data_IF_102711760005
#
_entry.id   IF_102711760005
#
_cell.length_a   1.000
_cell.length_b   1.000
_cell.length_c   1.000
_cell.angle_alpha   90.00
_cell.angle_beta   90.00
_cell.angle_gamma   90.00
#
_symmetry.space_group_name_H-M   'P 1'
#
loop_
_entity.id
_entity.type
_entity.pdbx_description
1 polymer ?
#
# COMPACT_ATOMS: atom_id res chain seq x y z
N UNK A 1 -1.25 -54.59 -42.30
CA UNK A 1 -1.43 -54.27 -40.78
C UNK A 1 -0.59 -52.70 -40.99
N UNK A 2 -1.10 -51.48 -40.77
CA UNK A 2 -0.78 -50.20 -40.51
C UNK A 2 -0.53 -49.93 -39.38
N UNK A 3 1.15 -49.39 -38.49
CA UNK A 3 1.02 -48.73 -37.01
C UNK A 3 1.02 -47.19 -37.49
N UNK A 4 -0.25 -46.43 -36.11
CA UNK A 4 -0.19 -45.01 -36.34
C UNK A 4 0.45 -45.21 -35.13
N UNK A 5 1.29 -43.82 -35.53
CA UNK A 5 2.10 -42.74 -34.64
C UNK A 5 1.27 -42.01 -34.30
N UNK A 6 0.91 -42.33 -32.53
CA UNK A 6 0.80 -41.05 -31.81
C UNK A 6 1.56 -39.91 -31.53
N UNK A 7 1.49 -38.71 -32.46
CA UNK A 7 2.41 -37.77 -31.84
C UNK A 7 1.65 -37.19 -30.44
N UNK A 8 2.54 -37.12 -29.31
CA UNK A 8 1.92 -36.61 -28.20
C UNK A 8 2.28 -35.13 -28.17
N UNK A 9 1.79 -34.11 -28.36
CA UNK A 9 2.40 -32.50 -28.47
C UNK A 9 1.75 -32.19 -26.93
N UNK A 10 3.44 -32.33 -26.18
CA UNK A 10 3.90 -31.13 -25.23
C UNK A 10 3.48 -30.06 -25.23
N UNK A 11 2.38 -29.45 -24.79
CA UNK A 11 2.30 -27.75 -24.72
C UNK A 11 3.20 -27.86 -23.41
N UNK A 12 4.10 -26.72 -23.91
CA UNK A 12 5.33 -26.40 -22.93
C UNK A 12 4.91 -25.21 -22.17
N UNK A 13 4.49 -25.21 -21.11
CA UNK A 13 3.95 -24.04 -20.20
C UNK A 13 4.91 -23.32 -19.75
N UNK A 14 5.34 -22.20 -20.72
CA UNK A 14 6.53 -21.12 -20.11
C UNK A 14 6.16 -20.34 -19.12
N UNK A 15 6.41 -21.07 -17.99
CA UNK A 15 6.45 -20.07 -16.86
C UNK A 15 7.34 -18.40 -16.83
N UNK A 16 7.01 -17.43 -17.60
CA UNK A 16 7.58 -16.00 -17.62
C UNK A 16 7.74 -16.21 -16.38
N UNK A 17 9.35 -15.98 -15.79
CA UNK A 17 9.55 -15.60 -14.79
C UNK A 17 9.88 -14.27 -14.69
N UNK A 18 8.78 -13.12 -14.41
CA UNK A 18 9.03 -12.22 -14.08
C UNK A 18 10.31 -11.59 -13.10
N UNK A 19 11.26 -10.95 -13.97
CA UNK A 19 12.27 -10.61 -13.02
C UNK A 19 12.11 -9.47 -12.62
N UNK A 20 11.38 -9.41 -11.56
CA UNK A 20 11.51 -7.98 -10.86
C UNK A 20 12.92 -7.24 -10.85
N UNK A 21 13.59 -6.96 -11.28
CA UNK A 21 14.76 -6.15 -10.98
C UNK A 21 15.18 -5.07 -12.05
N UNK A 22 13.96 -4.17 -12.20
CA UNK A 22 14.38 -2.95 -13.27
C UNK A 22 15.37 -2.12 -12.71
N UNK A 23 15.01 -2.21 -11.75
CA UNK A 23 15.47 -0.49 -10.47
C UNK A 23 15.87 -1.03 -9.33
N UNK A 24 16.14 -2.11 -8.97
CA UNK A 24 17.41 -2.71 -7.54
C UNK A 24 16.62 -2.70 -6.43
N UNK A 25 16.30 -1.37 -5.84
CA UNK A 25 15.12 -0.90 -4.80
C UNK A 25 13.96 -0.01 -5.39
N UNK A 26 13.28 -0.45 -4.89
CA UNK A 26 11.71 0.26 -4.66
C UNK A 26 11.72 1.11 -4.45
N UNK A 27 11.33 2.76 -4.99
CA UNK A 27 11.09 3.83 -4.67
C UNK A 27 9.34 4.10 -3.95
N UNK A 28 9.22 3.72 -3.20
CA UNK A 28 7.49 3.85 -2.80
C UNK A 28 7.20 4.99 -2.18
N UNK A 29 6.02 5.87 -3.34
CA UNK A 29 5.40 7.25 -2.73
C UNK A 29 4.35 6.96 -1.61
N UNK A 30 4.54 6.95 -0.54
CA UNK A 30 3.26 6.56 0.80
C UNK A 30 2.29 8.12 0.33
N UNK A 31 1.18 7.20 -0.38
CA UNK A 31 -0.39 7.81 -0.29
C UNK A 31 0.12 9.14 -1.43
N UNK A 32 0.84 8.38 -2.40
CA UNK A 32 1.52 9.52 -3.58
C UNK A 32 2.84 10.15 -2.63
N UNK A 33 2.68 11.66 -2.70
CA UNK A 33 3.76 12.34 -1.83
C UNK A 33 3.19 13.13 -0.50
N UNK A 34 2.74 12.17 0.36
CA UNK A 34 1.79 13.17 1.44
C UNK A 34 2.57 14.19 2.19
N UNK A 35 3.92 13.90 2.44
CA UNK A 35 4.87 14.87 2.83
C UNK A 35 4.42 16.46 2.24
N UNK A 36 4.66 16.14 0.78
CA UNK A 36 4.36 17.14 -0.36
C UNK A 36 2.89 18.26 -0.71
N UNK A 37 1.95 17.15 -0.42
CA UNK A 37 0.93 16.90 -1.73
C UNK A 37 0.34 16.42 -0.17
N UNK A 38 -1.39 16.39 -0.32
CA UNK A 38 -2.41 16.26 0.43
C UNK A 38 -2.38 14.51 -0.17
N UNK A 39 -2.63 13.73 1.28
CA UNK A 39 -2.68 12.26 1.19
C UNK A 39 -3.54 11.89 0.34
N UNK A 40 -3.46 10.57 -0.51
CA UNK A 40 -4.73 10.11 -1.03
C UNK A 40 -5.36 10.66 -1.77
N UNK A 41 -5.05 12.16 -2.15
CA UNK A 41 -5.46 12.69 -3.54
C UNK A 41 -4.90 12.69 -4.32
N UNK A 42 -5.34 13.34 -5.64
CA UNK A 42 -5.39 13.14 -6.94
C UNK A 42 -4.03 14.05 -7.43
N UNK A 43 -3.66 14.93 -6.52
CA UNK A 43 -2.65 15.97 -6.69
C UNK A 43 -1.63 15.28 -5.92
N UNK A 44 -1.69 14.02 -4.75
CA UNK A 44 -0.38 13.91 -4.18
C UNK A 44 0.07 12.99 -5.28
N UNK A 45 -0.84 11.95 -5.81
CA UNK A 45 -0.02 11.39 -6.96
C UNK A 45 0.08 11.28 -8.24
N UNK A 46 -0.37 12.36 -8.55
CA UNK A 46 0.52 13.14 -9.62
C UNK A 46 1.83 13.77 -9.37
N UNK A 47 1.74 14.40 -7.77
CA UNK A 47 3.17 14.96 -7.36
C UNK A 47 3.94 13.89 -7.34
N UNK A 48 3.93 12.64 -6.73
CA UNK A 48 4.76 11.71 -7.26
C UNK A 48 5.31 10.84 -8.09
N UNK A 49 4.12 10.88 -9.49
CA UNK A 49 4.60 10.50 -10.46
C UNK A 49 5.37 11.92 -11.17
N UNK A 50 5.24 12.97 -10.88
CA UNK A 50 6.29 14.18 -11.64
C UNK A 50 8.07 13.83 -10.82
N UNK A 51 8.02 13.39 -9.60
CA UNK A 51 9.35 13.04 -9.17
C UNK A 51 9.72 11.77 -9.74
N UNK A 52 9.03 11.52 -10.20
CA UNK A 52 9.27 9.72 -10.74
C UNK A 52 9.46 8.62 -9.46
N UNK A 53 8.64 8.13 -9.06
CA UNK A 53 8.22 6.55 -8.83
C UNK A 53 7.81 5.37 -8.96
N UNK A 54 8.95 4.27 -7.97
CA UNK A 54 8.48 2.85 -8.99
C UNK A 54 7.20 2.49 -8.42
N UNK A 55 6.67 2.67 -7.60
CA UNK A 55 5.27 2.18 -7.09
C UNK A 55 4.45 3.35 -6.23
N UNK A 56 3.41 3.72 -6.28
CA UNK A 56 2.27 4.46 -5.72
C UNK A 56 1.56 3.45 -4.56
N UNK A 57 1.96 4.14 -3.13
CA UNK A 57 1.18 3.22 -2.39
C UNK A 57 0.34 4.01 -1.49
N UNK A 58 -1.14 3.37 -1.75
CA UNK A 58 -2.24 3.96 -1.60
C UNK A 58 -3.49 3.12 -0.29
N UNK A 59 -4.31 3.52 0.20
CA UNK A 59 -5.24 3.39 1.42
C UNK A 59 -6.39 3.22 0.18
N UNK A 60 -7.46 2.43 0.91
CA UNK A 60 -8.73 2.34 0.32
C UNK A 60 -10.00 2.45 1.04
N UNK A 61 -11.04 2.39 0.61
CA UNK A 61 -12.07 2.33 2.05
C UNK A 61 -13.48 2.27 0.52
N UNK A 62 -14.48 2.17 1.06
CA UNK A 62 -15.64 1.47 0.63
C UNK A 62 -17.12 2.45 1.02
N UNK A 63 -17.29 3.11 -0.01
CA UNK A 63 -18.71 3.61 0.03
C UNK A 63 -19.97 2.70 -0.01
N UNK A 64 -21.25 3.30 1.16
CA UNK A 64 -22.51 2.82 0.95
C UNK A 64 -23.29 2.09 -0.12
N UNK A 65 -22.60 3.23 -1.43
CA UNK A 65 -23.00 2.77 -2.44
C UNK A 65 -22.05 2.18 -3.28
N UNK A 66 -20.97 1.18 -2.73
CA UNK A 66 -20.30 0.68 -2.98
C UNK A 66 -19.11 0.68 -4.32
N UNK A 67 -19.02 2.30 -3.96
CA UNK A 67 -17.26 3.01 -4.73
C UNK A 67 -16.90 3.22 -3.84
N UNK A 68 -15.38 2.36 -4.42
CA UNK A 68 -14.76 2.24 -3.78
C UNK A 68 -13.48 3.54 -3.82
N UNK A 69 -12.59 4.24 -3.08
CA UNK A 69 -12.33 5.27 -2.43
C UNK A 69 -11.27 5.27 -2.03
N UNK A 70 -9.78 6.45 -2.45
CA UNK A 70 -8.68 6.25 -1.50
C UNK A 70 -8.59 6.98 -0.44
N UNK A 71 -8.58 6.48 0.78
CA UNK A 71 -8.71 7.25 1.71
C UNK A 71 -8.13 6.24 3.07
N UNK A 72 -7.56 6.73 3.88
CA UNK A 72 -6.46 6.22 5.11
C UNK A 72 -7.00 5.29 5.86
N UNK A 73 -8.17 6.35 6.73
CA UNK A 73 -8.78 5.85 7.60
C UNK A 73 -10.14 5.43 7.09
N UNK A 74 -10.86 4.86 7.60
CA UNK A 74 -12.28 4.19 7.37
C UNK A 74 -13.21 5.11 7.94
N UNK A 75 -12.81 6.10 8.84
CA UNK A 75 -13.82 7.26 9.28
C UNK A 75 -13.45 8.49 8.88
N UNK A 76 -14.00 9.93 8.70
CA UNK A 76 -13.04 10.68 8.26
C UNK A 76 -12.31 11.43 9.10
N UNK A 77 -11.11 11.64 9.10
CA UNK A 77 -10.32 11.89 9.94
C UNK A 77 -10.13 13.86 9.97
N UNK A 78 -10.60 14.26 11.37
CA UNK A 78 -10.62 15.37 11.69
C UNK A 78 -9.31 16.18 11.54
N UNK A 79 -8.49 15.90 11.73
CA UNK A 79 -6.95 16.30 10.96
C UNK A 79 -6.97 16.93 9.57
N UNK A 80 -7.51 15.98 9.19
CA UNK A 80 -7.26 16.67 7.31
C UNK A 80 -8.84 16.83 6.40
N UNK A 81 -9.55 16.86 7.32
CA UNK A 81 -11.34 17.06 6.67
C UNK A 81 -12.07 18.59 7.07
N UNK A 82 -12.66 18.77 5.99
CA UNK A 82 -13.32 20.06 6.38
C UNK A 82 -14.83 19.80 6.29
N UNK A 83 -16.04 20.14 6.35
CA UNK A 83 -17.40 20.56 5.99
C UNK A 83 -17.42 20.69 4.37
N UNK A 84 -18.44 20.92 4.26
CA UNK A 84 -19.06 21.64 3.08
C UNK A 84 -18.85 22.86 2.90
N UNK A 85 -19.01 23.31 4.65
CA UNK A 85 -18.73 25.03 4.69
C UNK A 85 -17.50 25.43 4.79
N UNK A 86 -16.45 24.47 4.82
CA UNK A 86 -14.83 24.66 5.52
C UNK A 86 -14.39 24.44 6.85
N UNK A 87 -15.61 24.23 7.34
CA UNK A 87 -15.17 24.13 8.82
C UNK A 87 -14.76 22.73 8.88
N UNK A 88 -13.68 22.71 9.99
CA UNK A 88 -12.85 21.47 10.28
C UNK A 88 -14.40 20.30 11.30
N UNK A 89 -13.78 18.94 11.20
CA UNK A 89 -14.30 18.47 11.97
C UNK A 89 -13.64 18.48 13.18
N UNK A 90 -14.71 18.61 14.19
CA UNK A 90 -13.94 18.84 15.42
C UNK A 90 -13.75 17.08 16.49
N UNK A 91 -14.45 16.34 15.61
CA UNK A 91 -14.15 14.80 16.17
C UNK A 91 -14.22 14.21 15.23
N UNK A 92 -13.63 12.66 14.72
CA UNK A 92 -14.00 11.71 14.24
C UNK A 92 -15.14 11.76 13.30
N UNK A 93 -15.56 11.71 12.20
CA UNK A 93 -16.55 12.02 11.69
C UNK A 93 -17.11 10.75 11.20
N UNK A 94 -18.24 10.72 10.07
CA UNK A 94 -18.77 9.36 9.90
C UNK A 94 -18.44 8.26 8.98
N UNK A 95 -18.45 7.27 9.86
CA UNK A 95 -17.48 6.30 9.15
C UNK A 95 -17.76 6.13 7.25
N UNK A 96 -16.75 6.26 6.54
CA UNK A 96 -16.77 6.49 5.10
C UNK A 96 -17.78 5.45 4.31
N UNK A 97 -18.10 4.21 4.51
CA UNK A 97 -19.08 2.84 4.17
C UNK A 97 -20.53 3.43 4.92
N UNK A 98 -20.75 4.17 5.93
CA UNK A 98 -22.20 4.75 5.90
C UNK A 98 -22.56 5.74 4.81
N UNK A 99 -21.30 6.16 4.10
CA UNK A 99 -21.99 7.54 2.91
C UNK A 99 -21.59 7.20 1.63
N UNK A 100 -22.55 7.91 0.69
CA UNK A 100 -22.64 7.55 -0.70
C UNK A 100 -21.52 8.16 -1.17
N UNK A 101 -20.93 7.95 -2.37
CA UNK A 101 -19.92 8.94 -2.83
C UNK A 101 -20.41 9.87 -2.88
N UNK A 102 -21.69 10.14 -3.63
CA UNK A 102 -22.18 11.72 -3.49
C UNK A 102 -21.96 12.28 -2.29
N UNK A 103 -22.77 12.30 -1.29
CA UNK A 103 -22.05 12.69 0.09
C UNK A 103 -21.18 12.80 0.70
N UNK A 104 -19.86 11.97 0.25
CA UNK A 104 -18.45 11.95 0.37
C UNK A 104 -18.24 13.04 -0.26
N UNK A 105 -18.40 13.48 -0.99
CA UNK A 105 -17.43 14.70 -2.35
C UNK A 105 -18.16 15.72 -1.32
N UNK A 106 -19.05 15.90 -0.63
CA UNK A 106 -19.06 17.03 0.07
C UNK A 106 -17.98 17.67 1.23
N UNK A 107 -17.28 16.37 1.42
CA UNK A 107 -16.12 17.14 2.60
C UNK A 107 -14.47 17.52 1.57
N UNK A 108 -13.92 18.12 2.10
CA UNK A 108 -12.35 18.43 1.47
C UNK A 108 -11.63 18.24 2.52
N UNK A 109 -10.51 17.52 1.72
CA UNK A 109 -9.65 17.22 2.14
C UNK A 109 -8.10 17.49 1.96
N UNK A 110 -8.12 18.69 1.26
CA UNK A 110 -7.00 18.91 0.60
C UNK A 110 -6.04 20.28 1.21
N UNK A 111 -5.95 20.12 2.61
CA UNK A 111 -5.46 20.45 3.97
C UNK A 111 -5.42 19.81 4.97
N UNK A 112 -4.17 20.29 5.57
CA UNK A 112 -3.83 19.91 7.30
C UNK A 112 -4.42 20.86 8.00
N UNK A 113 -5.04 20.53 9.53
CA UNK A 113 -5.51 21.65 9.89
C UNK A 113 -4.18 21.60 10.91
N UNK A 114 -3.91 23.20 11.07
CA UNK A 114 -3.35 23.53 11.60
C UNK A 114 -3.19 23.86 12.72
N UNK A 115 -2.14 23.65 13.63
CA UNK A 115 -1.89 23.67 15.14
C UNK A 115 -2.13 22.49 15.80
N UNK A 116 -2.05 21.21 14.51
CA UNK A 116 -1.92 19.75 15.12
C UNK A 116 -0.76 19.02 15.28
N UNK A 117 -0.41 17.56 15.69
CA UNK A 117 0.63 17.42 15.60
C UNK A 117 0.84 16.38 14.44
N UNK A 118 -0.65 16.21 13.62
CA UNK A 118 0.05 15.29 12.77
C UNK A 118 0.14 16.91 11.59
N UNK A 119 0.00 18.20 11.35
CA UNK A 119 0.25 19.33 10.79
C UNK A 119 1.97 19.17 10.43
N UNK A 120 2.14 19.09 12.13
CA UNK A 120 3.49 19.58 12.13
C UNK A 120 4.49 18.25 11.58
N UNK A 121 4.15 17.16 11.57
CA UNK A 121 4.99 16.37 10.84
C UNK A 121 4.95 16.48 8.87
N UNK A 122 4.29 17.51 8.61
CA UNK A 122 4.47 17.73 7.24
C UNK A 122 4.38 18.89 7.08
N UNK A 123 5.49 19.54 7.08
CA UNK A 123 5.99 21.13 7.27
C UNK A 123 5.94 21.44 5.78
N UNK A 124 6.12 20.77 4.63
CA UNK A 124 6.43 20.84 3.72
C UNK A 124 5.23 20.75 2.63
N UNK A 125 3.94 20.07 2.88
CA UNK A 125 3.04 19.52 2.38
C UNK A 125 2.19 21.07 2.14
N UNK A 126 2.16 20.98 0.74
CA UNK A 126 1.20 22.10 0.40
C UNK A 126 -0.10 22.14 -0.04
N UNK A 127 -0.56 23.12 0.78
CA UNK A 127 -2.13 22.96 0.70
C UNK A 127 -2.91 22.97 -0.77
N UNK A 128 -3.91 22.43 -0.67
CA UNK A 128 -4.82 22.47 -2.04
C UNK A 128 -6.05 22.57 -1.67
N UNK A 129 -6.65 23.48 -1.56
CA UNK A 129 -7.92 23.59 -0.97
C UNK A 129 -9.12 23.28 -1.75
N UNK A 130 -10.87 22.33 -1.74
CA UNK A 130 -11.10 21.88 -2.79
C UNK A 130 -11.18 20.68 -3.08
N UNK A 131 -9.48 19.88 -2.74
CA UNK A 131 -9.75 18.69 -3.14
C UNK A 131 -10.73 17.64 -2.60
N UNK A 132 -10.77 16.94 -2.83
CA UNK A 132 -11.54 15.38 -2.94
C UNK A 132 -11.08 14.18 -2.53
N UNK A 133 -12.39 13.16 -1.96
CA UNK A 133 -11.45 12.00 -1.86
C UNK A 133 -11.82 11.14 -3.36
N UNK A 134 -10.81 10.94 -3.75
CA UNK A 134 -10.85 10.43 -5.27
C UNK A 134 -12.21 9.11 -5.30
N UNK A 135 -11.80 8.43 -6.42
CA UNK A 135 -12.23 7.17 -6.61
C UNK A 135 -10.72 6.41 -6.57
N UNK A 136 -10.56 4.82 -6.90
CA UNK A 136 -9.62 4.38 -7.12
C UNK A 136 -9.54 4.05 -8.73
N UNK A 137 -10.49 4.41 -9.31
CA UNK A 137 -10.91 4.36 -10.89
C UNK A 137 -9.91 5.30 -11.23
N UNK A 138 -10.08 6.17 -10.45
CA UNK A 138 -9.86 8.08 -10.69
C UNK A 138 -8.21 7.82 -10.91
N UNK A 139 -7.85 7.44 -10.06
CA UNK A 139 -6.43 6.87 -9.53
C UNK A 139 -5.67 6.48 -10.93
N UNK A 140 -6.27 5.17 -11.35
CA UNK A 140 -5.82 4.61 -12.40
C UNK A 140 -5.95 5.20 -13.69
N UNK A 141 -7.03 5.88 -13.63
CA UNK A 141 -7.05 6.73 -15.30
C UNK A 141 -6.34 8.17 -15.19
N UNK A 142 -5.83 8.66 -13.75
CA UNK A 142 -4.29 9.56 -13.82
C UNK A 142 -3.14 8.84 -14.34
N UNK A 143 -2.79 7.80 -14.14
CA UNK A 143 -1.85 6.97 -14.24
C UNK A 143 -1.53 7.05 -15.54
N UNK A 144 -2.80 6.37 -16.37
CA UNK A 144 -2.98 6.36 -17.61
C UNK A 144 -2.60 7.28 -18.41
N UNK A 145 -3.32 8.52 -17.76
CA UNK A 145 -3.21 9.72 -18.84
C UNK A 145 -1.63 10.53 -18.72
N UNK A 146 -1.07 10.09 -17.49
CA UNK A 146 0.29 10.03 -17.57
C UNK A 146 1.24 9.36 -18.18
N UNK A 147 0.59 8.26 -19.14
CA UNK A 147 1.47 7.73 -20.11
C UNK A 147 2.69 6.95 -19.28
N UNK A 148 2.63 6.89 -18.26
CA UNK A 148 3.39 5.83 -17.42
C UNK A 148 2.59 4.21 -17.40
N UNK A 149 3.65 3.52 -17.89
CA UNK A 149 3.10 1.76 -18.15
C UNK A 149 4.02 0.99 -17.23
N UNK A 150 4.74 1.50 -16.23
CA UNK A 150 5.76 0.93 -15.40
C UNK A 150 5.42 0.86 -13.98
N UNK A 151 4.87 2.11 -13.91
CA UNK A 151 4.77 2.47 -11.73
C UNK A 151 3.68 1.72 -11.73
N UNK A 152 3.89 0.68 -10.47
CA UNK A 152 2.97 -0.20 -9.87
C UNK A 152 2.01 0.99 -8.77
N UNK A 153 1.37 -0.47 -8.34
CA UNK A 153 0.10 0.28 -6.76
C UNK A 153 0.39 -0.92 -5.92
N UNK A 154 0.83 -0.55 -4.51
CA UNK A 154 0.21 -0.82 -3.60
C UNK A 154 -0.58 -0.63 -2.57
N UNK A 155 -1.83 -1.44 -2.85
CA UNK A 155 -3.42 -0.75 -2.35
C UNK A 155 -3.39 -1.59 -1.57
N UNK A 156 -3.82 -0.69 -0.04
CA UNK A 156 -4.25 -1.32 1.09
C UNK A 156 -5.41 -1.12 1.30
N UNK A 157 -5.74 -2.48 1.66
CA UNK A 157 -7.07 -2.93 2.48
C UNK A 157 -7.16 -3.13 3.86
N UNK A 158 -7.94 -1.36 3.88
CA UNK A 158 -8.21 -0.66 5.80
C UNK A 158 -9.16 -1.76 6.56
N UNK A 159 -8.76 -3.24 7.03
CA UNK A 159 -9.65 -4.04 8.09
C UNK A 159 -9.28 -3.78 9.06
N UNK A 160 -10.07 -4.13 10.42
CA UNK A 160 -9.72 -4.09 11.27
C UNK A 160 -10.48 -5.16 12.30
N UNK A 161 -9.87 -6.64 12.86
CA UNK A 161 -10.75 -6.86 13.47
C UNK A 161 -11.33 -6.82 14.66
N UNK A 162 -10.77 -5.51 15.27
CA UNK A 162 -11.18 -5.24 16.25
C UNK A 162 -12.21 -4.08 16.26
N UNK A 163 -12.79 -3.35 15.16
CA UNK A 163 -13.57 -2.68 14.59
C UNK A 163 -14.60 -2.93 13.49
N UNK A 164 -15.28 -4.52 13.47
CA UNK A 164 -15.30 -5.02 12.70
C UNK A 164 -16.38 -3.79 11.41
N UNK A 165 -17.73 -3.24 12.22
CA UNK A 165 -18.38 -2.05 12.08
C UNK A 165 -17.82 -0.53 11.36
N UNK A 166 -16.80 -0.46 11.13
CA UNK A 166 -16.16 0.71 10.68
C UNK A 166 -15.98 0.29 9.16
N UNK A 167 -16.24 -1.16 8.64
CA UNK A 167 -15.61 -1.34 7.16
C UNK A 167 -16.47 -2.80 7.00
N UNK A 168 -16.69 -3.17 5.62
CA UNK A 168 -16.90 -4.43 4.88
C UNK A 168 -15.97 -5.43 5.55
N UNK A 169 -16.47 -6.89 5.52
CA UNK A 169 -16.00 -8.05 5.88
C UNK A 169 -14.63 -8.05 4.81
N UNK A 170 -13.82 -9.21 5.23
CA UNK A 170 -12.56 -9.21 4.71
C UNK A 170 -12.07 -9.72 3.58
N UNK A 171 -13.59 -10.70 3.23
CA UNK A 171 -13.84 -11.85 1.66
C UNK A 171 -14.85 -10.30 0.98
N UNK A 172 -15.69 -9.93 0.98
CA UNK A 172 -16.17 -8.56 0.29
C UNK A 172 -15.43 -7.58 0.26
N UNK A 173 -14.93 -7.33 1.41
CA UNK A 173 -13.93 -6.18 0.86
C UNK A 173 -12.77 -6.32 -0.47
N UNK A 174 -12.11 -7.62 0.09
CA UNK A 174 -11.01 -8.19 -0.78
C UNK A 174 -12.10 -8.66 -2.55
N UNK A 175 -12.54 -9.09 -2.53
CA UNK A 175 -13.31 -9.53 -3.66
C UNK A 175 -13.75 -7.85 -4.35
N UNK A 176 -14.51 -6.81 -3.62
CA UNK A 176 -14.52 -5.84 -4.75
C UNK A 176 -13.69 -5.19 -5.33
N UNK A 177 -12.40 -5.09 -4.26
CA UNK A 177 -11.16 -4.19 -5.26
C UNK A 177 -10.22 -5.15 -5.84
N UNK A 178 -10.21 -6.68 -5.81
CA UNK A 178 -9.59 -7.06 -7.00
C UNK A 178 -10.33 -7.35 -8.80
N UNK A 179 -12.33 -7.08 -7.90
CA UNK A 179 -12.81 -7.13 -9.07
C UNK A 179 -12.87 -5.75 -9.99
N UNK A 180 -12.41 -4.83 -9.52
CA UNK A 180 -12.06 -3.41 -9.82
C UNK A 180 -10.77 -3.49 -10.55
N UNK A 181 -9.52 -4.01 -10.28
CA UNK A 181 -8.01 -4.24 -10.53
C UNK A 181 -8.46 -4.79 -11.73
N UNK A 182 -9.11 -6.07 -11.97
CA UNK A 182 -9.26 -6.71 -13.01
C UNK A 182 -10.23 -6.11 -13.66
N UNK A 183 -11.14 -5.41 -13.88
CA UNK A 183 -12.02 -4.56 -14.81
C UNK A 183 -11.08 -3.50 -15.21
N UNK A 184 -10.18 -2.93 -14.83
CA UNK A 184 -9.46 -1.85 -14.85
C UNK A 184 -7.86 -2.04 -16.10
N UNK A 185 -7.93 -3.37 -15.67
CA UNK A 185 -6.52 -4.04 -16.37
C UNK A 185 -5.31 -3.89 -15.57
N UNK A 186 -5.41 -3.98 -14.52
CA UNK A 186 -4.60 -2.94 -13.27
C UNK A 186 -3.62 -4.74 -12.80
N UNK A 187 -4.06 -5.94 -12.90
CA UNK A 187 -3.55 -7.20 -11.81
C UNK A 187 -2.25 -7.01 -12.14
N UNK A 188 -1.75 -7.09 -13.24
CA UNK A 188 0.02 -7.32 -13.61
C UNK A 188 0.87 -6.18 -12.97
N UNK A 189 -0.06 -4.83 -12.42
CA UNK A 189 0.67 -3.87 -11.46
C UNK A 189 0.20 -3.40 -10.42
N UNK A 190 -0.81 -4.24 -9.92
CA UNK A 190 -1.16 -4.31 -8.68
C UNK A 190 -0.22 -5.48 -7.45
N UNK A 191 -0.20 -4.99 -6.29
CA UNK A 191 -0.05 -5.83 -5.40
C UNK A 191 -1.42 -5.42 -4.17
N UNK A 192 -1.82 -6.50 -3.22
CA UNK A 192 -2.57 -6.02 -2.04
C UNK A 192 -2.11 -5.71 -1.21
N UNK A 193 -1.69 -5.24 0.28
CA UNK A 193 -1.37 -4.60 1.34
C UNK A 193 -2.42 -5.11 2.05
N UNK A 194 -2.51 -5.36 3.33
CA UNK A 194 -2.75 -5.11 4.84
C UNK A 194 -2.34 -6.15 5.90
N UNK A 195 -2.53 -4.86 7.33
CA UNK A 195 -2.36 -5.26 8.37
C UNK A 195 -3.19 -7.29 8.89
N UNK A 196 -4.30 -6.52 8.33
CA UNK A 196 -5.97 -7.55 8.61
C UNK A 196 -5.16 -9.00 7.41
N UNK A 197 -4.44 -9.68 8.14
CA UNK A 197 -3.97 -10.87 6.87
C UNK A 197 -4.90 -11.99 6.41
N UNK A 198 -6.45 -11.49 7.21
CA UNK A 198 -7.64 -12.26 6.48
C UNK A 198 -7.94 -12.02 5.19
N UNK A 199 -7.18 -10.54 5.05
CA UNK A 199 -7.76 -10.30 3.50
C UNK A 199 -6.39 -10.51 2.48
N UNK A 200 -5.64 -10.88 2.65
CA UNK A 200 -4.54 -11.75 2.10
C UNK A 200 -4.72 -13.05 1.70
N UNK A 201 -5.73 -13.63 2.99
CA UNK A 201 -5.45 -14.98 2.58
C UNK A 201 -6.47 -15.29 1.51
N UNK A 202 -7.71 -14.56 1.26
CA UNK A 202 -8.66 -14.16 0.69
C UNK A 202 -8.51 -13.43 -0.82
N UNK A 203 -7.33 -12.84 -0.71
CA UNK A 203 -6.39 -12.33 -2.01
C UNK A 203 -6.01 -13.34 -2.88
N UNK A 204 -5.00 -14.34 -2.28
CA UNK A 204 -4.51 -15.11 -2.25
C UNK A 204 -5.67 -16.65 -3.43
N UNK A 205 -6.22 -16.67 -2.42
CA UNK A 205 -7.14 -17.67 -2.69
C UNK A 205 -8.33 -17.32 -4.42
N UNK A 206 -8.49 -16.04 -4.69
CA UNK A 206 -9.12 -15.95 -5.59
C UNK A 206 -8.66 -15.24 -6.59
N UNK A 207 -7.71 -14.94 -6.28
CA UNK A 207 -6.47 -13.58 -7.51
C UNK A 207 -5.10 -14.26 -7.26
N UNK A 208 -4.78 -14.86 -7.56
CA UNK A 208 -2.99 -15.88 -7.07
C UNK A 208 -2.35 -15.04 -8.27
N UNK A 209 -2.15 -14.43 -8.76
CA UNK A 209 -1.87 -13.24 -9.64
C UNK A 209 -1.43 -12.27 -9.29
N UNK A 210 -2.45 -11.62 -8.20
CA UNK A 210 -2.32 -10.50 -7.55
C UNK A 210 -1.02 -11.01 -6.13
N UNK A 211 -0.09 -9.93 -6.20
CA UNK A 211 0.85 -10.27 -5.19
C UNK A 211 0.09 -9.70 -3.94
N UNK A 212 0.45 -10.64 -2.72
CA UNK A 212 0.35 -9.92 -1.52
C UNK A 212 0.91 -9.53 -0.31
N UNK A 213 1.27 -8.29 -0.18
CA UNK A 213 2.05 -7.92 0.92
C UNK A 213 1.76 -7.85 2.14
N UNK A 214 2.38 -8.33 3.19
CA UNK A 214 2.49 -9.02 4.55
C UNK A 214 2.48 -7.77 5.34
N UNK A 215 2.11 -6.71 5.86
CA UNK A 215 2.36 -5.32 6.83
C UNK A 215 2.37 -6.18 8.31
N UNK A 216 3.63 -5.55 8.91
CA UNK A 216 3.68 -6.04 10.33
C UNK A 216 4.27 -4.72 11.41
N UNK A 217 3.65 -4.48 12.20
CA UNK A 217 4.64 -3.69 13.28
C UNK A 217 4.37 -4.32 14.78
N UNK A 218 4.98 -3.74 15.62
CA UNK A 218 5.25 -4.43 16.88
C UNK A 218 5.64 -3.38 17.69
N UNK A 219 4.95 -2.30 17.57
CA UNK A 219 5.11 -0.95 19.26
C UNK A 219 4.03 -1.02 19.73
N UNK A 220 4.41 -0.60 21.13
CA UNK A 220 3.31 -0.15 21.82
C UNK A 220 1.85 0.25 21.76
N UNK A 221 2.24 1.42 20.41
CA UNK A 221 0.65 2.15 20.39
C UNK A 221 -0.36 1.22 19.44
N UNK A 222 0.52 0.48 18.23
CA UNK A 222 0.08 -0.91 17.57
C UNK A 222 1.34 -2.14 17.71
N UNK A 223 0.41 -3.13 17.71
CA UNK A 223 0.92 -4.21 17.56
C UNK A 223 0.11 -5.39 16.76
N UNK A 224 0.24 -5.59 15.56
CA UNK A 224 -0.81 -6.85 14.71
C UNK A 224 -0.18 -7.75 15.11
N UNK A 225 1.51 -8.08 15.14
CA UNK A 225 1.93 -9.13 15.52
C UNK A 225 1.67 -10.42 16.93
N UNK A 226 1.60 -9.13 18.14
CA UNK A 226 1.39 -9.53 19.48
C UNK A 226 2.25 -11.05 19.94
N UNK A 227 3.42 -10.75 20.46
CA UNK A 227 4.47 -12.38 20.18
C UNK A 227 4.28 -12.21 21.34
N UNK A 228 3.87 -11.22 22.16
CA UNK A 228 3.99 -11.41 23.93
C UNK A 228 2.64 -11.71 24.14
N UNK A 229 1.50 -11.98 23.82
CA UNK A 229 0.39 -12.49 23.86
C UNK A 229 0.33 -14.20 23.69
N UNK A 230 -0.31 -14.73 24.69
CA UNK A 230 -0.61 -16.28 24.46
C UNK A 230 -1.61 -17.21 23.70
N UNK A 231 -2.07 -15.92 23.40
CA UNK A 231 -3.50 -16.08 22.35
C UNK A 231 -2.99 -16.08 21.02
N UNK A 232 -1.96 -14.91 20.64
CA UNK A 232 -1.39 -14.74 19.87
C UNK A 232 -2.33 -13.41 19.19
N UNK A 233 -2.33 -13.08 17.73
CA UNK A 233 -2.93 -12.08 16.98
C UNK A 233 -4.03 -12.35 16.16
N UNK A 234 -5.39 -11.50 16.45
CA UNK A 234 -6.34 -11.61 15.43
C UNK A 234 -5.94 -10.96 14.24
N UNK A 235 -5.35 -10.60 14.23
CA UNK A 235 -4.60 -9.61 12.47
C UNK A 235 -4.35 -10.36 11.66
N UNK A 236 -3.08 -11.85 12.38
CA UNK A 236 -2.50 -12.60 11.40
C UNK A 236 -3.36 -13.70 11.25
N UNK A 237 -4.84 -14.04 10.87
CA UNK A 237 -5.34 -14.85 9.95
C UNK A 237 -5.18 -16.28 10.62
N UNK A 238 -4.76 -16.24 12.33
CA UNK A 238 -4.21 -17.90 12.80
C UNK A 238 -2.99 -18.15 12.62
N UNK A 239 -2.38 -17.35 11.90
CA UNK A 239 -0.23 -17.43 11.77
C UNK A 239 -0.02 -16.84 12.82
N UNK A 240 0.46 -17.44 13.89
CA UNK A 240 0.81 -17.06 15.21
C UNK A 240 2.39 -16.92 15.49
N UNK A 241 2.94 -15.75 15.81
CA UNK A 241 4.76 -16.00 15.97
C UNK A 241 5.06 -17.38 17.07
N UNK A 242 4.37 -17.97 18.13
CA UNK A 242 5.04 -19.20 18.78
C UNK A 242 5.18 -20.21 17.97
N UNK A 243 4.18 -20.62 16.88
CA UNK A 243 4.31 -21.28 16.04
C UNK A 243 5.55 -21.72 15.09
N UNK A 244 6.00 -20.19 14.64
CA UNK A 244 6.41 -20.07 13.88
C UNK A 244 8.12 -19.14 14.07
N UNK A 245 8.39 -18.94 15.19
CA UNK A 245 9.47 -18.51 15.94
C UNK A 245 10.00 -17.25 15.30
N UNK A 246 9.29 -16.87 13.93
CA UNK A 246 9.71 -15.16 13.27
C UNK A 246 8.52 -14.82 12.30
N UNK A 247 8.54 -13.51 12.38
CA UNK A 247 8.04 -13.07 11.42
C UNK A 247 7.83 -13.42 10.05
N UNK A 248 9.15 -13.36 9.53
CA UNK A 248 9.15 -13.80 8.23
C UNK A 248 9.13 -15.10 8.15
N UNK A 249 8.79 -16.40 8.65
CA UNK A 249 8.47 -17.53 9.34
C UNK A 249 7.04 -17.43 9.37
N UNK A 250 6.08 -16.65 9.75
CA UNK A 250 4.79 -16.39 9.84
C UNK A 250 4.42 -16.11 8.27
N UNK A 251 5.06 -14.84 7.85
CA UNK A 251 4.90 -14.82 6.12
C UNK A 251 4.68 -16.03 5.44
N UNK A 252 6.06 -16.50 5.37
CA UNK A 252 6.52 -17.56 4.61
C UNK A 252 5.20 -18.52 4.21
N UNK A 253 4.78 -18.96 5.56
CA UNK A 253 3.48 -20.06 6.40
C UNK A 253 2.31 -19.42 5.26
N UNK A 254 2.28 -18.45 5.53
CA UNK A 254 1.31 -17.48 4.97
C UNK A 254 0.92 -17.75 3.57
N UNK A 255 1.93 -18.25 2.80
CA UNK A 255 2.03 -18.13 1.28
C UNK A 255 2.68 -16.83 0.77
N UNK A 256 3.10 -15.41 1.87
CA UNK A 256 3.40 -14.12 1.46
C UNK A 256 4.55 -14.44 0.49
N UNK A 257 4.69 -13.39 -0.18
CA UNK A 257 6.21 -13.75 -1.10
C UNK A 257 7.07 -11.91 -0.52
N UNK A 258 6.02 -11.18 -0.18
CA UNK A 258 6.84 -9.99 0.49
C UNK A 258 6.00 -9.86 1.60
N UNK A 259 7.20 -9.15 2.44
CA UNK A 259 7.55 -8.85 4.02
C UNK A 259 7.56 -7.49 3.95
N UNK A 260 6.29 -6.72 5.08
CA UNK A 260 6.68 -5.00 4.79
C UNK A 260 6.74 -4.74 6.30
N UNK A 261 7.95 -4.68 6.70
CA UNK A 261 7.61 -4.25 8.67
C UNK A 261 7.39 -2.52 8.87
N UNK A 262 7.22 -2.28 10.41
CA UNK A 262 7.87 -0.79 10.44
C UNK A 262 9.16 -0.97 10.29
N UNK A 263 9.59 -0.13 9.52
CA UNK A 263 11.33 0.07 9.54
C UNK A 263 12.06 0.22 10.96
N UNK A 264 10.98 0.50 12.10
CA UNK A 264 11.79 0.20 13.46
C UNK A 264 12.30 -0.76 13.64
N UNK A 265 11.32 -1.63 13.21
CA UNK A 265 11.04 -3.44 14.08
C UNK A 265 12.11 -4.36 13.24
N UNK A 266 13.10 -4.03 11.96
CA UNK A 266 13.24 -4.73 11.23
C UNK A 266 14.97 -4.78 11.62
N UNK A 267 15.69 -5.89 11.95
CA UNK A 267 16.61 -6.02 12.49
C UNK A 267 17.36 -6.83 11.52
N UNK A 268 18.82 -6.79 10.96
CA UNK A 268 19.72 -6.96 9.80
C UNK A 268 19.71 -8.77 9.81
N UNK A 269 19.06 -9.58 10.83
CA UNK A 269 19.08 -10.85 11.12
C UNK A 269 17.68 -11.33 10.16
N UNK A 270 16.33 -10.64 11.05
CA UNK A 270 15.23 -10.91 10.50
C UNK A 270 15.42 -10.58 8.73
N UNK A 271 16.18 -9.47 7.82
CA UNK A 271 16.14 -8.97 6.82
C UNK A 271 16.90 -10.69 6.08
N UNK A 272 18.16 -10.85 6.39
CA UNK A 272 18.46 -12.27 6.11
C UNK A 272 17.52 -12.90 6.55
N UNK A 273 17.01 -13.44 7.05
CA UNK A 273 15.99 -14.54 7.07
C UNK A 273 15.10 -14.53 6.23
N UNK A 274 14.67 -13.19 6.37
CA UNK A 274 13.65 -13.48 4.94
C UNK A 274 14.14 -13.63 3.75
N UNK A 275 15.22 -12.79 3.20
CA UNK A 275 15.80 -13.32 1.80
C UNK A 275 16.16 -14.66 2.06
N UNK A 276 16.92 -15.41 2.93
CA UNK A 276 16.97 -16.80 3.06
C UNK A 276 15.81 -17.82 2.93
N UNK A 277 14.73 -17.66 3.12
CA UNK A 277 13.19 -17.78 2.71
C UNK A 277 12.30 -17.47 0.90
N UNK A 278 13.23 -16.84 0.69
CA UNK A 278 12.88 -16.06 -0.93
C UNK A 278 11.76 -14.97 -0.36
N UNK A 279 11.57 -14.45 0.24
CA UNK A 279 10.78 -12.81 0.66
C UNK A 279 11.47 -11.80 0.34
N UNK A 280 10.95 -10.64 -0.36
CA UNK A 280 11.54 -9.75 -0.42
C UNK A 280 10.89 -8.51 0.93
N UNK A 281 11.18 -7.69 1.21
CA UNK A 281 11.08 -7.03 2.33
C UNK A 281 11.14 -5.60 1.48
N UNK A 282 9.73 -4.79 1.92
CA UNK A 282 10.01 -3.68 1.83
C UNK A 282 9.07 -3.04 3.41
N UNK A 283 10.09 -1.42 3.79
CA UNK A 283 9.58 -1.26 4.81
C UNK A 283 8.70 0.41 4.75
N UNK A 284 8.18 0.44 5.83
CA UNK A 284 7.44 2.23 5.63
C UNK A 284 7.62 2.48 7.21
N UNK A 285 7.24 3.85 7.50
CA UNK A 285 7.33 4.91 7.06
C UNK A 285 8.95 5.78 7.38
N UNK A 286 9.49 5.62 6.14
CA UNK A 286 11.13 5.98 6.61
C UNK A 286 11.21 7.58 5.76
N UNK A 287 11.01 8.74 6.75
CA UNK A 287 11.01 9.68 6.44
C UNK A 287 12.66 10.60 6.55
N UNK A 288 13.02 10.01 7.42
CA UNK A 288 14.56 10.87 8.06
C UNK A 288 15.51 9.98 6.85
N UNK A 289 16.49 10.78 6.21
CA UNK A 289 17.65 11.07 5.39
C UNK A 289 18.58 10.07 6.07
N UNK A 290 18.86 9.87 7.63
CA UNK A 290 19.33 9.13 7.58
C UNK A 290 19.33 7.60 7.78
N UNK A 291 17.71 7.32 8.23
CA UNK A 291 17.02 6.22 8.17
C UNK A 291 17.17 5.84 6.63
N UNK A 292 16.68 6.34 5.71
CA UNK A 292 16.57 6.19 4.29
C UNK A 292 18.05 5.60 4.06
N UNK A 293 19.46 6.36 4.39
CA UNK A 293 20.40 5.54 4.09
C UNK A 293 20.92 4.16 4.91
N UNK A 294 20.69 4.60 5.99
CA UNK A 294 20.55 2.62 6.32
C UNK A 294 19.50 1.75 6.00
N UNK A 295 18.03 2.23 5.40
CA UNK A 295 17.62 1.36 4.94
C UNK A 295 17.86 0.73 3.69
N UNK A 296 19.12 1.47 3.19
CA UNK A 296 19.69 1.03 1.70
C UNK A 296 20.77 0.32 1.97
N UNK A 297 21.36 0.36 3.07
CA UNK A 297 22.87 0.31 3.33
C UNK A 297 22.54 -1.11 3.76
N UNK A 298 21.29 -1.71 4.38
CA UNK A 298 21.68 -3.12 4.87
C UNK A 298 20.52 -3.90 3.70
N UNK A 299 20.04 -3.17 2.41
CA UNK A 299 19.74 -3.55 1.09
C UNK A 299 18.61 -4.48 1.88
N UNK A 300 17.30 -3.44 1.67
CA UNK A 300 15.85 -3.97 2.01
C UNK A 300 15.84 -3.60 0.26
N UNK A 301 14.20 -4.01 0.11
CA UNK A 301 13.99 -4.30 -1.61
C UNK A 301 13.02 -3.38 -1.86
N UNK A 302 12.67 -2.59 -0.72
CA UNK A 302 11.68 -1.11 -1.23
C UNK A 302 11.71 -0.17 -0.05
N UNK A 303 11.41 0.83 -0.01
CA UNK A 303 11.43 2.03 0.69
C UNK A 303 10.21 2.61 0.52
N UNK A 304 8.82 2.58 1.51
CA UNK A 304 8.15 3.62 1.63
C UNK A 304 8.04 4.76 2.56
N UNK A 305 8.07 6.33 1.49
CA UNK A 305 8.16 6.72 2.31
C UNK A 305 7.01 8.15 1.65
N UNK A 306 6.58 9.11 2.90
CA UNK A 306 5.97 10.46 2.68
C UNK A 306 6.98 11.57 1.71
N UNK A 307 8.35 11.29 1.83
CA UNK A 307 9.03 12.48 1.37
C UNK A 307 10.18 11.47 -0.41
N UNK A 308 9.86 11.26 -1.17
CA UNK A 308 9.90 10.75 -2.25
C UNK A 308 10.74 11.58 -3.41
N UNK A 309 11.08 12.71 -3.05
CA UNK A 309 11.89 13.86 -3.23
C UNK A 309 13.17 13.65 -2.90
N UNK A 310 13.14 13.23 -1.33
CA UNK A 310 14.44 13.11 -0.41
C UNK A 310 15.08 11.38 -1.05
N UNK A 311 14.49 10.67 -0.49
CA UNK A 311 14.81 9.22 -1.13
C UNK A 311 15.12 8.79 -2.23
N UNK A 312 14.58 9.94 -3.57
CA UNK A 312 15.04 9.82 -4.41
C UNK A 312 16.46 10.89 -4.76
N UNK A 313 16.74 11.41 -4.10
CA UNK A 313 17.97 12.47 -3.82
C UNK A 313 19.15 11.85 -3.08
N UNK A 314 18.71 10.93 -2.36
CA UNK A 314 19.93 9.68 -1.78
C UNK A 314 20.37 9.10 -2.65
N UNK A 315 19.24 8.16 -3.51
CA UNK A 315 19.24 7.36 -4.52
C UNK A 315 20.40 7.90 -5.64
N UNK A 316 19.70 8.88 -6.13
CA UNK A 316 20.94 9.50 -6.92
C UNK A 316 22.26 9.67 -6.84
N UNK A 317 22.51 10.14 -5.57
CA UNK A 317 24.13 10.52 -5.09
C UNK A 317 24.40 9.25 -4.75
N UNK A 318 23.82 8.10 -4.53
CA UNK A 318 24.24 6.84 -4.29
C UNK A 318 24.68 6.07 -6.07
N UNK A 319 24.11 7.04 -7.52
CA UNK A 319 24.24 6.62 -8.59
C UNK A 319 23.48 4.97 -8.96
N UNK A 320 22.29 5.00 -8.31
CA UNK A 320 21.26 4.19 -8.29
C UNK A 320 20.48 4.58 -9.66
N UNK A 321 19.99 4.08 -9.95
CA UNK A 321 18.95 3.86 -11.53
C UNK A 321 17.75 4.00 -10.61
N UNK A 322 17.57 5.66 -11.46
CA UNK A 322 15.89 6.04 -10.86
C UNK A 322 14.96 5.79 -11.82
N UNK A 323 13.75 5.65 -11.75
CA UNK A 323 12.62 5.47 -12.16
C UNK A 323 12.14 7.01 -13.20
N UNK A 324 11.93 7.19 -14.56
CA UNK A 324 11.06 8.33 -15.21
C UNK A 324 10.41 8.84 -14.75
N UNK A 325 10.19 10.11 -14.03
CA UNK A 325 9.28 10.78 -14.21
C UNK A 325 8.28 11.51 -15.32
N UNK A 326 7.46 11.39 -14.89
CA UNK A 326 6.18 10.88 -15.53
C UNK A 326 5.07 12.26 -15.01
N UNK A 327 5.02 13.75 -15.66
CA UNK A 327 4.60 14.61 -14.90
C UNK A 327 2.90 14.89 -15.71
N UNK A 328 1.67 14.46 -14.62
CA UNK A 328 0.45 14.92 -15.38
C UNK A 328 -0.37 15.89 -14.33
N UNK A 329 -1.74 16.34 -14.74
CA UNK A 329 -2.21 16.91 -14.29
C UNK A 329 -3.24 16.11 -13.77
N UNK A 330 -3.87 16.17 -12.31
CA UNK A 330 -4.76 15.81 -11.90
C UNK A 330 -6.24 16.17 -12.40
#
# INVERSE_FOLDING_TARGET
MRKGRFLGCVMGMSFLLFTNAAWGVDLVGHRGARGLAPENTLPSFARALSLGVTVLELDTAITKDSVIVVSHDPILNPNITRDKYGKWLEKPGPAIHSLTFTELQQYDVGRLKPNTKYANSFPEQKALDGTRIPRLVDLFSLVKKSGNEQVRFFIELKVSPHKPEETLDPETYAKRVIDLIHKEGMAARASILSFDWRTLQVVQKIAPEISTIYLSIQQRAFDNIATEKPEGSLWTAGFQHKDHGSVPRMVKAAGGKIWSPYFGDLTEAQLKEAHDLGLQVGVWTVNEPGDSKKMLDVGVDGITTDRPDVLRQIMAERGMKLPVATPVQP
#
